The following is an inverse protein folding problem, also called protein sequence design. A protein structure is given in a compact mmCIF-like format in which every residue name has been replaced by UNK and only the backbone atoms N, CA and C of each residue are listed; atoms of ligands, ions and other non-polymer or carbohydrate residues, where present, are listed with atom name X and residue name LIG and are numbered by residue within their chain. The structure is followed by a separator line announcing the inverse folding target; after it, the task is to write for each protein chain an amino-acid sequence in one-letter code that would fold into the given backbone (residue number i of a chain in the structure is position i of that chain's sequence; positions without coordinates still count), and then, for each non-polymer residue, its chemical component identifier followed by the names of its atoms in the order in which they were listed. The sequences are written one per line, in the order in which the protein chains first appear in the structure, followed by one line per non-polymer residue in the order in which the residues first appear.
data_IF_403106879444
#
_entry.id   IF_403106879444
#
_cell.length_a   1.000
_cell.length_b   1.000
_cell.length_c   1.000
_cell.angle_alpha   90.00
_cell.angle_beta   90.00
_cell.angle_gamma   90.00
#
_symmetry.space_group_name_H-M   'P 1'
#
loop_
_entity.id
_entity.type
_entity.pdbx_description
1 polymer ?
#
# COMPACT_ATOMS: atom_id res chain seq x y z
N UNK A 1 42.70 0.05 -1.41
CA UNK A 1 41.79 -1.08 -1.31
C UNK A 1 41.56 -1.98 -0.54
N UNK A 2 42.80 -2.95 -0.11
CA UNK A 2 42.71 -3.78 0.73
C UNK A 2 42.07 -3.60 1.78
N UNK A 3 42.89 -2.69 2.41
CA UNK A 3 42.05 -2.25 3.83
C UNK A 3 40.86 -1.19 4.20
N UNK A 4 40.17 -0.83 2.86
CA UNK A 4 38.86 -0.57 2.75
C UNK A 4 37.92 -2.13 2.40
N UNK A 5 38.19 -2.91 1.78
CA UNK A 5 37.75 -3.84 1.75
C UNK A 5 37.56 -4.96 3.23
N UNK A 6 38.41 -4.98 3.92
CA UNK A 6 38.98 -5.44 4.85
C UNK A 6 37.58 -4.70 5.85
N UNK A 7 37.98 -3.22 6.28
CA UNK A 7 36.73 -2.50 7.25
C UNK A 7 35.67 -2.47 6.58
N UNK A 8 35.36 -2.27 5.10
CA UNK A 8 33.66 -3.45 4.85
C UNK A 8 33.31 -4.55 5.24
N UNK A 9 34.20 -5.49 5.30
CA UNK A 9 33.65 -7.34 5.87
C UNK A 9 33.54 -6.96 7.63
N UNK A 10 34.49 -5.93 8.16
CA UNK A 10 34.16 -5.96 9.84
C UNK A 10 32.88 -4.96 9.91
N UNK A 11 32.42 -4.10 9.31
CA UNK A 11 31.04 -3.10 9.26
C UNK A 11 30.07 -4.31 8.70
N UNK A 12 30.14 -5.33 7.74
CA UNK A 12 28.81 -5.94 7.51
C UNK A 12 28.39 -6.81 8.45
N UNK A 13 29.64 -7.78 9.11
CA UNK A 13 29.64 -8.38 10.08
C UNK A 13 29.00 -7.94 11.22
N UNK A 14 29.07 -6.70 11.83
CA UNK A 14 28.65 -6.09 12.77
C UNK A 14 27.21 -5.85 12.87
N UNK A 15 26.74 -5.48 11.43
CA UNK A 15 25.28 -5.97 10.92
C UNK A 15 24.81 -7.49 10.90
N UNK A 16 25.64 -7.92 11.13
CA UNK A 16 25.22 -9.77 10.81
C UNK A 16 24.77 -9.87 9.74
N UNK A 17 25.11 -9.14 8.35
CA UNK A 17 25.11 -9.40 7.10
C UNK A 17 26.61 -10.25 6.54
N UNK A 18 26.21 -10.98 5.99
CA UNK A 18 27.52 -12.13 5.27
C UNK A 18 26.81 -11.71 3.25
N UNK A 19 28.03 -10.60 3.25
CA UNK A 19 28.19 -10.51 1.72
C UNK A 19 29.12 -10.29 0.94
N UNK A 20 29.65 -10.33 -0.16
CA UNK A 20 30.56 -10.17 -0.89
C UNK A 20 30.95 -8.43 -0.78
N UNK A 21 31.49 -7.98 0.22
CA UNK A 21 31.91 -6.38 0.16
C UNK A 21 32.14 -5.86 -1.69
N UNK A 22 32.36 -6.31 -2.31
CA UNK A 22 32.47 -5.89 -3.50
C UNK A 22 30.77 -6.32 -4.92
N UNK A 23 29.82 -6.80 -4.27
CA UNK A 23 28.82 -6.49 -4.70
C UNK A 23 27.90 -5.11 -5.43
N UNK A 24 27.53 -5.32 -6.13
CA UNK A 24 27.13 -3.95 -6.42
C UNK A 24 25.53 -3.68 -5.39
N UNK A 25 25.23 -2.56 -4.38
CA UNK A 25 24.37 -3.01 -3.45
C UNK A 25 22.42 -2.57 -4.22
N UNK A 26 22.61 -2.36 -5.60
CA UNK A 26 21.59 -2.65 -6.12
C UNK A 26 20.83 -3.60 -6.79
N UNK A 27 21.73 -4.68 -6.96
CA UNK A 27 21.18 -6.20 -6.47
C UNK A 27 20.90 -6.75 -5.66
N UNK A 28 21.02 -6.22 -4.63
CA UNK A 28 20.81 -6.94 -2.83
C UNK A 28 19.41 -6.63 -2.60
N UNK A 29 18.88 -7.06 -2.26
CA UNK A 29 17.30 -7.35 -1.86
C UNK A 29 17.17 -5.98 -0.65
N UNK A 30 15.91 -5.28 -0.30
CA UNK A 30 15.89 -4.07 0.18
C UNK A 30 16.29 -4.32 1.99
N UNK A 31 16.40 -5.17 2.51
CA UNK A 31 16.83 -5.64 3.76
C UNK A 31 18.01 -5.54 3.54
N UNK A 32 18.74 -6.15 2.92
CA UNK A 32 19.85 -5.87 2.98
C UNK A 32 20.91 -4.64 2.85
N UNK A 33 20.19 -3.34 2.01
CA UNK A 33 20.65 -2.41 1.88
C UNK A 33 20.44 -1.49 2.85
N UNK A 34 18.83 -2.03 3.26
CA UNK A 34 18.97 -1.44 4.68
C UNK A 34 20.49 -1.64 6.24
N UNK A 35 20.37 -2.54 5.81
CA UNK A 35 21.63 -2.87 7.25
C UNK A 35 23.07 -2.19 6.30
N UNK A 36 23.44 -2.75 5.24
CA UNK A 36 24.25 -1.59 4.72
C UNK A 36 24.68 -0.27 4.96
N UNK A 37 23.51 0.55 4.83
CA UNK A 37 23.51 1.67 5.29
C UNK A 37 23.69 2.75 6.92
N UNK A 38 23.30 1.61 7.67
CA UNK A 38 23.45 1.46 9.00
C UNK A 38 24.99 1.13 9.60
N UNK A 39 25.72 -0.31 8.73
CA UNK A 39 26.77 -0.61 8.90
C UNK A 39 27.25 0.82 8.34
N UNK A 40 27.54 1.61 7.42
CA UNK A 40 28.32 2.71 6.59
C UNK A 40 27.60 4.11 7.69
N UNK A 41 26.57 4.06 8.42
CA UNK A 41 26.25 5.21 9.54
C UNK A 41 27.29 4.73 10.77
N UNK A 42 27.45 3.28 11.31
CA UNK A 42 28.55 2.73 11.81
C UNK A 42 30.05 2.92 12.37
N UNK A 43 30.13 3.11 10.86
CA UNK A 43 31.39 3.97 10.23
C UNK A 43 32.05 4.87 11.10
N UNK A 44 31.34 5.92 11.22
CA UNK A 44 31.44 7.13 12.22
C UNK A 44 31.51 7.14 13.62
N UNK A 45 32.16 6.46 14.26
CA UNK A 45 31.87 5.61 15.93
C UNK A 45 31.05 6.49 16.34
N UNK A 46 29.44 6.73 15.44
CA UNK A 46 28.86 7.86 16.12
C UNK A 46 27.88 6.88 17.55
N UNK A 47 27.70 8.24 18.55
CA UNK A 47 26.99 8.20 19.82
C UNK A 47 25.24 8.06 19.80
N UNK A 48 24.70 8.68 18.42
CA UNK A 48 23.23 8.82 18.30
C UNK A 48 23.46 7.85 17.04
N UNK A 49 22.26 7.65 16.74
CA UNK A 49 21.71 6.71 15.58
C UNK A 49 20.46 7.34 14.94
N UNK A 50 19.89 7.71 14.24
CA UNK A 50 18.78 8.52 13.62
C UNK A 50 18.19 7.78 12.49
N UNK A 51 17.19 7.02 13.03
CA UNK A 51 16.67 6.07 12.05
C UNK A 51 15.18 6.30 11.56
N UNK A 52 15.17 6.55 10.41
CA UNK A 52 13.61 7.20 9.63
C UNK A 52 12.68 6.32 8.89
N UNK A 53 11.97 5.71 9.66
CA UNK A 53 10.92 4.59 8.84
C UNK A 53 11.85 3.31 8.02
N UNK A 54 12.96 2.81 8.89
CA UNK A 54 13.82 1.99 9.23
C UNK A 54 13.05 0.60 8.31
N UNK A 55 12.24 0.03 8.68
CA UNK A 55 11.42 -1.44 9.02
C UNK A 55 10.43 -1.08 7.91
N UNK A 56 9.70 -0.26 7.11
CA UNK A 56 8.41 0.27 6.39
C UNK A 56 8.55 -0.62 4.44
N UNK A 57 10.02 -0.92 4.56
CA UNK A 57 9.93 -1.97 3.17
C UNK A 57 10.50 -3.35 3.75
N UNK A 58 10.73 -3.62 4.61
CA UNK A 58 11.33 -5.33 5.30
C UNK A 58 9.98 -5.78 5.32
N UNK A 59 10.20 -7.30 5.10
CA UNK A 59 9.44 -7.69 5.65
C UNK A 59 9.66 -8.42 7.05
N UNK A 60 8.55 -9.33 7.69
CA UNK A 60 9.02 -9.57 9.86
C UNK A 60 9.99 -9.98 10.12
N UNK A 61 10.56 -10.68 9.13
CA UNK A 61 12.24 -11.22 9.55
C UNK A 61 13.37 -10.43 9.37
N UNK A 62 13.21 -9.91 8.28
CA UNK A 62 13.97 -8.65 8.22
C UNK A 62 13.75 -7.43 9.37
N UNK A 63 13.03 -6.98 9.66
CA UNK A 63 12.40 -6.02 10.42
C UNK A 63 12.56 -6.25 12.10
N UNK A 64 12.76 -7.65 12.72
CA UNK A 64 13.45 -8.14 13.85
C UNK A 64 14.70 -8.09 13.60
N UNK A 65 14.95 -8.70 12.77
CA UNK A 65 16.77 -8.75 12.72
C UNK A 65 17.37 -7.30 12.89
N UNK A 66 16.69 -6.37 12.80
CA UNK A 66 16.95 -4.81 12.79
C UNK A 66 17.05 -4.28 13.85
N UNK A 67 15.20 -5.02 14.70
CA UNK A 67 15.20 -4.29 16.05
C UNK A 67 15.95 -5.03 16.97
N UNK A 68 16.35 -6.30 16.75
CA UNK A 68 17.62 -6.88 17.48
C UNK A 68 18.78 -6.10 17.37
N UNK A 69 19.16 -6.07 16.27
CA UNK A 69 20.69 -5.27 15.67
C UNK A 69 20.67 -3.61 16.73
N UNK A 70 19.75 -2.92 16.75
CA UNK A 70 19.37 -1.74 17.38
C UNK A 70 19.43 -1.88 19.15
N UNK A 71 18.74 -2.87 19.63
CA UNK A 71 18.93 -3.26 21.24
C UNK A 71 20.21 -3.60 21.30
N UNK A 72 21.06 -4.09 20.11
CA UNK A 72 22.60 -4.62 20.54
C UNK A 72 23.50 -3.34 20.20
N UNK A 73 23.04 -2.57 19.46
CA UNK A 73 24.02 -1.01 19.37
C UNK A 73 23.27 -0.06 21.21
N UNK A 74 21.84 -0.23 21.86
CA UNK A 74 21.90 0.13 23.10
C UNK A 74 22.27 -0.40 24.01
N UNK A 75 23.16 -1.50 24.20
CA UNK A 75 23.45 -2.06 25.39
C UNK A 75 24.75 -1.63 25.24
N UNK A 76 25.41 -1.23 23.94
CA UNK A 76 27.01 -0.54 23.83
C UNK A 76 27.34 0.62 24.09
N UNK A 77 25.88 1.60 24.48
CA UNK A 77 26.11 2.82 24.73
C UNK A 77 25.97 3.96 23.89
N UNK A 78 25.17 3.62 22.31
CA UNK A 78 24.68 3.98 21.41
C UNK A 78 23.33 4.73 21.50
N UNK A 79 22.76 6.00 21.57
CA UNK A 79 21.49 6.29 21.82
C UNK A 79 21.03 6.21 20.73
N UNK A 80 19.61 6.34 20.42
CA UNK A 80 18.71 5.78 18.70
C UNK A 80 17.52 6.42 19.17
N UNK A 81 17.35 7.11 17.69
CA UNK A 81 16.14 8.15 17.90
C UNK A 81 15.53 7.13 16.45
N UNK A 82 14.57 6.29 16.86
CA UNK A 82 13.97 5.76 15.64
C UNK A 82 12.51 6.45 15.62
N UNK A 83 12.29 6.97 14.17
CA UNK A 83 10.59 7.14 13.48
C UNK A 83 10.26 5.75 13.12
N UNK A 84 9.21 5.61 13.27
CA UNK A 84 8.29 4.74 12.86
C UNK A 84 6.59 4.64 13.51
N UNK A 85 5.94 4.29 12.31
CA UNK A 85 4.38 4.04 12.61
C UNK A 85 4.07 2.87 13.32
N UNK A 86 5.18 1.92 13.15
CA UNK A 86 4.70 0.82 13.45
C UNK A 86 4.55 0.68 15.11
N UNK A 87 3.57 0.48 15.98
CA UNK A 87 3.65 0.86 17.18
C UNK A 87 4.21 -0.63 17.81
N UNK A 88 4.12 -1.60 17.36
CA UNK A 88 4.63 -2.81 18.05
C UNK A 88 5.90 -3.48 18.02
N UNK A 89 6.60 -2.57 16.81
CA UNK A 89 8.35 -2.44 16.83
C UNK A 89 8.59 -0.80 17.69
N UNK A 90 8.08 -0.19 17.92
CA UNK A 90 8.40 0.39 18.93
C UNK A 90 8.10 -0.09 20.31
N UNK A 91 7.02 -0.59 20.41
CA UNK A 91 6.81 -1.42 21.81
C UNK A 91 8.24 -2.20 22.36
N UNK A 92 9.14 -2.95 21.30
CA UNK A 92 10.07 -3.79 21.76
C UNK A 92 11.10 -2.79 22.33
N UNK A 93 11.73 -1.93 21.88
CA UNK A 93 12.98 -1.57 21.80
C UNK A 93 12.71 -0.23 22.41
N UNK A 94 12.00 0.75 22.38
CA UNK A 94 12.33 2.42 22.98
C UNK A 94 11.58 2.12 24.69
N UNK A 95 12.74 3.14 25.22
CA UNK A 95 12.54 3.35 26.33
C UNK A 95 11.25 4.49 26.55
N UNK A 96 11.63 5.90 25.90
CA UNK A 96 10.20 6.21 25.69
C UNK A 96 9.76 6.96 24.53
N UNK A 97 8.59 7.21 24.23
CA UNK A 97 8.03 7.50 22.61
C UNK A 97 7.74 9.02 22.66
N UNK A 98 7.88 9.55 22.16
CA UNK A 98 7.47 11.26 21.71
C UNK A 98 6.54 11.13 20.47
N UNK A 99 5.51 11.73 20.92
CA UNK A 99 4.14 11.37 19.73
C UNK A 99 4.15 13.19 19.25
N UNK A 100 4.46 13.17 18.18
CA UNK A 100 4.39 13.98 17.36
C UNK A 100 3.19 14.29 16.20
N UNK A 101 2.63 15.30 16.04
CA UNK A 101 1.25 15.60 15.28
C UNK A 101 1.12 16.80 14.59
N UNK A 102 1.71 17.22 13.14
CA UNK A 102 0.94 19.01 12.69
C UNK A 102 2.19 19.42 12.96
N UNK A 103 3.42 18.93 12.87
CA UNK A 103 5.14 19.78 13.45
C UNK A 103 5.24 19.93 15.04
N UNK A 104 4.60 19.59 16.06
CA UNK A 104 4.27 19.69 17.04
C UNK A 104 4.19 18.37 18.13
N UNK A 105 5.23 18.31 18.97
CA UNK A 105 4.88 17.75 20.31
C UNK A 105 3.85 17.26 21.18
N UNK A 106 3.09 16.39 20.79
CA UNK A 106 1.60 16.31 21.46
C UNK A 106 2.01 15.68 22.86
N UNK A 107 2.90 14.63 22.88
CA UNK A 107 3.24 14.30 24.46
C UNK A 107 4.22 13.27 24.59
N UNK A 108 4.71 12.80 25.42
CA UNK A 108 6.51 11.68 25.50
C UNK A 108 5.66 10.65 26.75
N UNK A 109 6.12 9.60 26.46
CA UNK A 109 5.05 8.67 27.54
C UNK A 109 6.55 7.64 27.46
N UNK A 110 6.60 7.63 29.14
CA UNK A 110 7.80 6.84 29.78
C UNK A 110 7.47 5.47 29.73
N UNK A 111 7.92 4.44 29.02
CA UNK A 111 7.84 2.86 29.14
C UNK A 111 7.68 1.96 30.31
N UNK A 112 9.39 2.71 30.63
CA UNK A 112 8.77 2.00 32.45
C UNK A 112 8.32 2.31 33.49
N UNK A 113 7.05 3.27 33.27
CA UNK A 113 6.07 3.37 33.86
C UNK A 113 5.07 2.31 33.76
N UNK A 114 5.04 1.98 32.40
CA UNK A 114 3.64 1.23 31.75
C UNK A 114 2.32 2.31 31.29
N UNK A 115 3.65 3.39 30.57
CA UNK A 115 2.15 4.51 30.39
C UNK A 115 2.19 4.01 28.74
N UNK A 116 2.36 2.83 28.53
CA UNK A 116 2.13 2.72 27.04
C UNK A 116 0.39 1.50 26.74
N UNK A 117 -0.05 2.38 25.89
CA UNK A 117 -1.49 1.61 25.64
C UNK A 117 -1.24 2.40 24.19
N UNK A 118 -1.50 1.47 23.20
CA UNK A 118 -2.07 1.36 21.68
C UNK A 118 -2.85 2.57 21.39
N UNK A 119 -3.79 2.64 21.93
CA UNK A 119 -4.98 3.40 21.59
C UNK A 119 -4.13 4.92 22.11
N UNK A 120 -3.64 5.03 23.14
CA UNK A 120 -2.90 6.24 23.72
C UNK A 120 -1.96 6.68 22.52
N UNK A 121 -1.06 6.05 22.20
CA UNK A 121 -0.57 6.61 21.03
C UNK A 121 -1.38 7.00 19.82
N UNK A 122 -2.21 5.83 19.28
CA UNK A 122 -2.92 6.50 18.23
C UNK A 122 -3.92 7.66 18.58
N UNK A 123 -4.28 7.62 19.67
CA UNK A 123 -5.54 9.33 19.74
C UNK A 123 -4.17 9.99 19.65
N UNK A 124 -3.09 10.39 19.90
CA UNK A 124 -2.02 11.56 20.12
C UNK A 124 -1.76 11.53 18.45
N UNK A 125 -1.30 10.67 18.29
CA UNK A 125 -1.24 10.99 17.07
C UNK A 125 -2.35 11.44 15.57
N UNK A 126 -3.34 11.06 15.98
CA UNK A 126 -5.09 11.23 15.07
C UNK A 126 -5.60 12.45 15.66
N UNK A 127 -5.29 12.92 17.09
CA UNK A 127 -6.02 13.97 17.46
C UNK A 127 -7.60 13.77 17.83
N UNK A 128 -7.79 12.72 17.52
CA UNK A 128 -9.24 11.85 18.43
C UNK A 128 -9.45 10.50 18.69
N UNK A 129 -10.35 10.49 19.94
CA UNK A 129 -10.25 9.02 19.93
C UNK A 129 -11.10 8.25 18.94
N UNK A 130 -10.00 7.15 18.34
CA UNK A 130 -10.61 6.32 17.25
C UNK A 130 -11.34 5.45 18.31
N UNK A 131 -12.51 5.54 18.49
CA UNK A 131 -13.26 4.33 18.76
C UNK A 131 -12.93 2.88 18.57
N UNK A 132 -12.60 2.83 17.17
CA UNK A 132 -11.93 1.55 15.88
C UNK A 132 -11.07 2.00 15.22
N UNK A 133 -10.35 1.13 15.30
CA UNK A 133 -9.16 1.40 14.18
C UNK A 133 -9.37 1.57 12.60
N UNK A 134 -10.98 0.74 12.60
CA UNK A 134 -11.30 1.20 11.01
C UNK A 134 -13.03 1.53 11.59
N UNK A 135 -13.07 2.40 10.44
CA UNK A 135 -14.64 3.29 10.56
C UNK A 135 -15.79 2.00 10.21
N UNK A 136 -16.71 2.43 11.16
CA UNK A 136 -17.81 1.55 10.71
C UNK A 136 -18.80 1.56 9.67
N UNK A 137 -18.96 0.55 9.30
CA UNK A 137 -19.63 0.23 8.15
C UNK A 137 -20.94 -0.36 8.14
N UNK A 138 -22.14 -0.10 7.95
CA UNK A 138 -23.16 -1.18 7.32
C UNK A 138 -23.42 -1.35 6.20
N UNK A 139 -22.94 -2.84 5.66
CA UNK A 139 -22.59 -3.35 4.13
C UNK A 139 -23.98 -3.19 3.69
N UNK A 140 -24.03 -2.22 2.12
CA UNK A 140 -25.60 -2.57 1.49
C UNK A 140 -24.94 -3.48 0.11
N UNK A 141 -25.43 -4.86 0.23
CA UNK A 141 -24.22 -6.03 -0.26
C UNK A 141 -25.40 -6.49 -1.54
N UNK A 142 -25.45 -5.62 -3.20
CA UNK A 142 -26.29 -5.99 -4.05
C UNK A 142 -26.01 -6.96 -4.64
N UNK A 143 -26.42 -7.55 -6.01
CA UNK A 143 -26.01 -8.57 -7.11
C UNK A 143 -24.54 -8.30 -7.63
N UNK A 144 -24.21 -9.68 -8.02
CA UNK A 144 -22.88 -9.65 -8.59
C UNK A 144 -22.94 -9.02 -9.72
N UNK A 145 -22.06 -7.87 -10.09
CA UNK A 145 -21.76 -6.72 -11.42
C UNK A 145 -20.84 -6.86 -12.30
N UNK A 146 -19.65 -7.91 -11.86
CA UNK A 146 -18.35 -7.94 -12.27
C UNK A 146 -18.06 -9.42 -11.73
N UNK A 147 -17.30 -10.67 -12.77
CA UNK A 147 -16.96 -11.66 -12.61
C UNK A 147 -15.69 -12.00 -13.27
N UNK A 148 -14.75 -12.50 -12.73
CA UNK A 148 -13.63 -13.13 -13.47
C UNK A 148 -13.72 -14.72 -13.50
N UNK A 149 -13.09 -15.65 -14.68
CA UNK A 149 -13.78 -16.59 -14.25
C UNK A 149 -12.65 -17.44 -15.75
N UNK A 150 -11.78 -18.26 -15.09
CA UNK A 150 -11.11 -18.94 -15.53
C UNK A 150 -9.67 -18.17 -16.46
N UNK A 151 -9.25 -17.35 -15.67
CA UNK A 151 -8.28 -16.50 -16.31
C UNK A 151 -7.11 -16.96 -15.96
N UNK A 152 -6.11 -16.90 -17.36
CA UNK A 152 -4.71 -17.27 -17.11
C UNK A 152 -3.92 -16.41 -17.72
N UNK A 153 -2.55 -15.84 -17.32
CA UNK A 153 -1.61 -15.36 -17.56
C UNK A 153 -0.27 -16.06 -17.65
N UNK A 154 0.46 -15.26 -18.60
CA UNK A 154 1.94 -15.82 -18.80
C UNK A 154 3.03 -14.51 -18.10
N UNK A 155 3.70 -15.03 -17.55
CA UNK A 155 5.18 -14.19 -17.00
C UNK A 155 5.33 -13.16 -18.30
N UNK A 156 5.51 -11.73 -18.87
CA UNK A 156 5.83 -11.20 -20.02
C UNK A 156 7.40 -11.73 -20.41
N UNK A 157 8.37 -12.19 -19.56
CA UNK A 157 9.64 -12.05 -19.69
C UNK A 157 9.96 -13.97 -19.94
N UNK A 158 9.42 -14.78 -18.98
CA UNK A 158 9.40 -16.07 -18.35
C UNK A 158 8.41 -17.26 -19.05
N UNK A 159 8.63 -17.34 -20.41
CA UNK A 159 7.61 -18.14 -21.17
C UNK A 159 6.79 -19.33 -20.63
N UNK A 160 7.78 -20.11 -19.76
CA UNK A 160 7.78 -21.14 -18.74
C UNK A 160 6.57 -20.65 -17.85
N UNK A 161 6.55 -19.84 -17.33
CA UNK A 161 6.16 -19.26 -16.27
C UNK A 161 4.62 -18.51 -16.32
N UNK A 162 3.76 -19.48 -15.45
CA UNK A 162 2.44 -18.85 -15.21
C UNK A 162 2.37 -18.09 -14.01
N UNK A 163 1.81 -16.78 -14.35
CA UNK A 163 1.77 -16.07 -13.00
C UNK A 163 0.31 -15.79 -13.02
N UNK A 164 -0.81 -16.19 -13.39
CA UNK A 164 -2.48 -16.43 -12.80
C UNK A 164 -2.78 -17.86 -13.45
N UNK A 165 -3.03 -18.99 -12.99
CA UNK A 165 -3.65 -20.20 -13.15
C UNK A 165 -5.08 -20.33 -12.69
N UNK A 166 -6.14 -19.77 -13.67
CA UNK A 166 -7.18 -20.56 -14.36
C UNK A 166 -8.22 -19.69 -12.61
N UNK A 167 -7.52 -18.53 -12.58
CA UNK A 167 -7.88 -17.83 -11.53
C UNK A 167 -9.34 -17.20 -11.42
N UNK A 168 -10.61 -17.47 -10.68
CA UNK A 168 -11.89 -16.86 -10.71
C UNK A 168 -11.85 -15.72 -9.64
N UNK A 169 -13.03 -15.09 -9.80
CA UNK A 169 -13.18 -14.05 -8.85
C UNK A 169 -14.74 -13.53 -9.63
N UNK A 170 -15.47 -12.74 -8.24
CA UNK A 170 -16.55 -11.67 -8.40
C UNK A 170 -16.86 -11.03 -7.33
N UNK A 171 -17.72 -9.77 -7.89
CA UNK A 171 -17.61 -8.89 -6.96
C UNK A 171 -18.89 -8.52 -7.22
N UNK A 172 -19.98 -8.19 -6.06
CA UNK A 172 -21.45 -7.81 -5.92
C UNK A 172 -20.98 -5.96 -5.55
N UNK A 173 -21.98 -5.11 -6.19
CA UNK A 173 -22.50 -3.79 -5.62
C UNK A 173 -22.11 -3.66 -4.15
N UNK A 174 -21.54 -2.40 -4.13
CA UNK A 174 -21.92 -2.08 -2.91
C UNK A 174 -20.62 -2.74 -2.05
N UNK A 175 -19.72 -3.98 -2.64
CA UNK A 175 -19.28 -4.56 -1.68
C UNK A 175 -17.91 -4.16 -1.47
N UNK A 176 -17.10 -4.79 -0.75
CA UNK A 176 -15.32 -4.08 -0.10
C UNK A 176 -15.16 -5.80 -0.54
N UNK A 177 -14.01 -6.17 -0.97
CA UNK A 177 -13.55 -7.58 -1.78
C UNK A 177 -12.08 -7.17 -1.24
N UNK A 178 -11.64 -7.77 -0.24
CA UNK A 178 -10.53 -7.94 0.11
C UNK A 178 -9.49 -9.43 -0.85
N UNK A 179 -7.70 -8.99 -1.20
CA UNK A 179 -7.14 -9.84 -1.46
C UNK A 179 -5.78 -10.13 -0.85
N UNK A 180 -6.09 -11.58 -0.21
CA UNK A 180 -4.40 -11.80 0.95
C UNK A 180 -4.00 -12.54 -0.10
N UNK A 181 -2.41 -12.73 0.04
CA UNK A 181 -1.64 -13.49 -0.50
C UNK A 181 -0.36 -13.19 0.37
N UNK A 182 1.24 -14.03 -0.04
CA UNK A 182 2.14 -13.88 0.57
C UNK A 182 3.12 -12.83 -0.86
N UNK A 183 3.92 -12.41 -0.54
CA UNK A 183 4.64 -11.36 -1.21
C UNK A 183 5.34 -12.56 -3.05
N UNK A 184 4.46 -12.22 -3.48
CA UNK A 184 4.71 -12.99 -4.69
C UNK A 184 4.05 -14.29 -5.07
N UNK A 185 2.89 -14.28 -4.34
CA UNK A 185 1.66 -15.14 -4.51
C UNK A 185 0.79 -14.71 -5.99
N UNK A 186 1.35 -13.49 -6.47
CA UNK A 186 0.39 -13.17 -8.02
C UNK A 186 -1.10 -12.07 -7.55
N UNK A 187 -0.92 -11.49 -6.10
CA UNK A 187 -2.11 -10.57 -6.40
C UNK A 187 -1.93 -9.41 -7.76
N UNK A 188 -1.15 -8.62 -7.59
CA UNK A 188 -0.71 -7.63 -8.24
C UNK A 188 -1.02 -8.01 -9.89
N UNK A 189 0.02 -8.51 -9.77
CA UNK A 189 -0.02 -9.39 -11.24
C UNK A 189 -1.54 -9.70 -12.47
N UNK A 190 -2.47 -10.68 -11.20
CA UNK A 190 -4.17 -11.01 -11.11
C UNK A 190 -4.78 -9.82 -11.93
N UNK A 191 -4.69 -8.80 -10.87
CA UNK A 191 -5.67 -7.50 -10.92
C UNK A 191 -5.24 -6.71 -12.66
N UNK A 192 -3.62 -6.16 -12.48
CA UNK A 192 -3.16 -5.74 -13.60
C UNK A 192 -3.60 -6.45 -14.91
N UNK A 193 -3.56 -8.15 -14.74
CA UNK A 193 -3.86 -8.40 -16.14
C UNK A 193 -5.68 -7.91 -16.45
N UNK A 194 -6.37 -8.21 -15.65
CA UNK A 194 -7.58 -7.45 -15.59
C UNK A 194 -7.70 -5.94 -16.28
N UNK A 195 -7.00 -5.04 -15.41
CA UNK A 195 -7.01 -4.16 -15.77
C UNK A 195 -6.09 -3.57 -17.47
N UNK A 196 -7.07 -4.10 -18.42
CA UNK A 196 -6.49 -3.98 -19.42
C UNK A 196 -4.99 -4.45 -20.22
N UNK A 197 -5.16 -5.45 -19.66
CA UNK A 197 -3.91 -6.41 -19.78
C UNK A 197 -2.78 -5.85 -19.11
N UNK A 198 -2.79 -4.89 -18.24
CA UNK A 198 -1.44 -3.81 -18.28
C UNK A 198 -0.29 -4.70 -17.40
N UNK A 199 -0.09 -5.91 -16.95
CA UNK A 199 0.96 -6.92 -17.14
C UNK A 199 0.31 -8.65 -17.65
N UNK A 200 1.48 -9.01 -17.75
CA UNK A 200 1.80 -10.00 -18.37
C UNK A 200 1.23 -10.91 -19.89
N UNK A 201 1.14 -11.85 -20.53
CA UNK A 201 0.75 -12.62 -21.80
C UNK A 201 -0.83 -13.03 -21.61
N UNK A 202 -1.70 -12.46 -21.82
CA UNK A 202 -3.30 -13.04 -21.26
C UNK A 202 -3.01 -14.46 -22.44
N UNK A 203 -3.59 -15.55 -21.58
CA UNK A 203 -3.49 -16.67 -22.06
C UNK A 203 -5.47 -17.56 -22.22
N UNK A 204 -6.02 -17.27 -21.20
CA UNK A 204 -7.17 -16.89 -21.45
C UNK A 204 -7.93 -16.77 -20.52
N UNK A 205 -9.43 -16.88 -20.30
CA UNK A 205 -10.44 -16.56 -19.53
C UNK A 205 -11.42 -15.41 -19.99
N UNK A 206 -12.43 -15.45 -19.28
CA UNK A 206 -13.64 -14.42 -19.39
C UNK A 206 -13.77 -13.27 -18.22
N UNK A 207 -14.43 -12.29 -18.85
CA UNK A 207 -15.02 -10.73 -18.21
C UNK A 207 -15.86 -11.15 -18.23
N UNK A 208 -16.95 -10.83 -16.98
CA UNK A 208 -18.63 -10.52 -17.43
C UNK A 208 -18.47 -9.49 -16.47
N UNK A 209 -19.49 -8.39 -17.44
CA UNK A 209 -19.90 -7.70 -16.43
C UNK A 209 -21.34 -7.11 -16.87
N UNK A 210 -22.35 -7.08 -15.83
CA UNK A 210 -24.10 -6.85 -15.67
C UNK A 210 -24.39 -7.66 -16.75
N UNK A 211 -23.62 -9.05 -16.53
CA UNK A 211 -24.18 -10.33 -17.11
C UNK A 211 -23.89 -10.59 -18.67
N UNK A 212 -22.87 -9.64 -19.14
CA UNK A 212 -22.38 -9.64 -20.33
C UNK A 212 -20.83 -10.02 -20.30
N UNK A 213 -20.64 -10.84 -20.94
CA UNK A 213 -18.86 -10.50 -21.64
C UNK A 213 -18.71 -9.65 -22.07
N UNK A 214 -17.88 -9.22 -21.71
CA UNK A 214 -16.94 -8.04 -22.30
C UNK A 214 -14.72 -8.33 -22.43
N UNK A 215 -14.70 -7.33 -23.34
CA UNK A 215 -13.22 -7.83 -23.56
C UNK A 215 -12.71 -6.11 -23.23
N UNK A 216 -11.33 -6.24 -22.61
CA UNK A 216 -10.42 -5.30 -21.49
C UNK A 216 -8.90 -5.59 -22.29
N UNK A 217 -8.76 -5.13 -23.72
CA UNK A 217 -7.79 -5.44 -24.34
C UNK A 217 -6.25 -4.57 -23.70
N UNK A 218 -6.56 -3.08 -23.20
CA UNK A 218 -6.16 -2.02 -22.83
C UNK A 218 -6.59 -1.36 -21.96
N UNK A 219 -5.81 -0.47 -21.00
CA UNK A 219 -6.07 0.12 -20.12
C UNK A 219 -6.79 1.76 -20.70
N UNK A 220 -7.37 2.01 -21.76
CA UNK A 220 -8.11 2.70 -22.33
C UNK A 220 -10.24 1.94 -21.73
N UNK A 221 -9.67 0.87 -22.49
CA UNK A 221 -11.03 -0.16 -22.87
C UNK A 221 -11.58 -0.58 -21.38
N UNK A 222 -10.57 -0.49 -19.99
CA UNK A 222 -10.75 -0.83 -18.50
C UNK A 222 -11.76 0.48 -18.21
N UNK A 223 -10.97 1.73 -18.18
CA UNK A 223 -11.81 3.14 -17.89
C UNK A 223 -13.03 3.12 -18.63
N UNK A 224 -13.06 3.13 -19.77
CA UNK A 224 -14.50 2.69 -20.74
C UNK A 224 -15.51 1.43 -19.89
N UNK A 225 -15.21 0.84 -19.89
CA UNK A 225 -15.69 -0.56 -18.90
C UNK A 225 -16.39 0.11 -17.13
N UNK A 226 -15.42 1.40 -17.40
CA UNK A 226 -15.88 2.02 -15.64
C UNK A 226 -14.94 0.93 -14.58
N UNK A 227 -13.88 0.52 -14.76
CA UNK A 227 -12.27 0.11 -14.12
C UNK A 227 -11.63 1.42 -13.57
N UNK A 228 -11.19 0.74 -12.60
CA UNK A 228 -10.41 1.66 -12.24
C UNK A 228 -9.19 0.94 -11.25
N UNK A 229 -7.63 1.54 -11.48
CA UNK A 229 -7.12 0.56 -10.85
C UNK A 229 -5.57 1.62 -10.01
N UNK A 230 -5.68 1.95 -9.08
CA UNK A 230 -4.52 2.33 -7.85
C UNK A 230 -3.47 1.88 -7.64
N UNK A 231 -2.63 1.96 -8.13
CA UNK A 231 -1.39 0.89 -8.23
C UNK A 231 -0.53 1.17 -6.82
N UNK A 232 0.63 -0.20 -6.45
CA UNK A 232 1.30 -0.14 -5.21
C UNK A 232 2.22 1.08 -5.13
N UNK A 233 2.59 1.50 -6.01
CA UNK A 233 3.91 2.71 -6.73
C UNK A 233 3.58 3.32 -6.86
N UNK A 234 2.77 4.49 -6.20
CA UNK A 234 2.01 5.58 -6.47
C UNK A 234 3.22 6.58 -6.97
N UNK A 235 4.72 6.67 -6.80
CA UNK A 235 5.67 7.21 -7.11
C UNK A 235 6.24 7.17 -8.46
N UNK A 236 6.02 6.29 -9.11
CA UNK A 236 6.53 5.47 -10.11
C UNK A 236 5.32 5.03 -11.70
N UNK A 237 4.13 4.47 -10.88
CA UNK A 237 3.14 4.43 -11.80
C UNK A 237 1.85 5.29 -11.36
N UNK A 238 1.96 5.58 -10.27
CA UNK A 238 0.50 6.22 -9.77
C UNK A 238 0.23 7.59 -10.21
N UNK A 239 1.54 8.72 -9.55
CA UNK A 239 1.49 10.07 -10.15
C UNK A 239 2.66 10.30 -10.80
N UNK A 240 3.06 11.61 -11.85
CA UNK A 240 4.03 12.27 -12.32
C UNK A 240 4.18 13.25 -11.27
N UNK A 241 5.19 13.13 -10.51
CA UNK A 241 5.58 13.59 -9.08
C UNK A 241 6.08 15.42 -9.39
N UNK A 242 6.56 15.71 -10.79
CA UNK A 242 6.20 17.12 -11.57
C UNK A 242 5.51 17.93 -11.63
N UNK A 243 4.26 17.22 -11.73
CA UNK A 243 2.62 17.80 -12.24
C UNK A 243 2.21 18.71 -11.32
N UNK A 244 1.51 19.23 -11.09
CA UNK A 244 0.31 20.01 -10.72
C UNK A 244 -0.63 19.18 -10.00
N UNK A 245 -1.21 19.56 -8.80
CA UNK A 245 -2.25 18.43 -7.99
C UNK A 245 -3.41 18.59 -9.35
N UNK A 246 -4.03 20.20 -9.61
CA UNK A 246 -5.08 19.48 -10.54
C UNK A 246 -4.76 18.97 -11.79
N UNK A 247 -3.71 19.16 -12.53
CA UNK A 247 -3.37 18.03 -13.73
C UNK A 247 -3.28 16.61 -13.31
N UNK A 248 -2.93 16.12 -12.10
CA UNK A 248 -3.08 14.90 -11.63
C UNK A 248 -4.25 14.01 -11.83
N UNK A 249 -5.25 14.83 -11.10
CA UNK A 249 -6.78 14.64 -10.51
C UNK A 249 -7.08 14.33 -12.27
N UNK A 250 -6.72 14.97 -13.30
CA UNK A 250 -7.86 14.87 -14.34
C UNK A 250 -7.66 14.11 -15.38
N UNK A 251 -5.85 13.47 -15.16
CA UNK A 251 -5.51 12.74 -15.82
C UNK A 251 -5.73 11.25 -16.71
N UNK A 252 -6.76 11.02 -15.59
CA UNK A 252 -7.15 9.35 -16.13
C UNK A 252 -8.52 9.74 -17.37
N UNK A 253 -9.43 11.10 -17.26
CA UNK A 253 -10.18 11.14 -18.31
C UNK A 253 -10.58 12.69 -18.77
N UNK A 254 -9.44 13.20 -19.17
CA UNK A 254 -9.34 14.38 -19.51
C UNK A 254 -10.35 14.88 -20.84
N UNK A 255 -10.62 13.69 -21.29
CA UNK A 255 -12.17 13.96 -22.87
C UNK A 255 -13.07 14.29 -21.77
N UNK A 256 -13.75 13.59 -20.64
CA UNK A 256 -14.87 14.91 -19.72
C UNK A 256 -14.40 16.37 -19.61
N UNK A 257 -13.35 17.24 -19.50
CA UNK A 257 -12.48 18.17 -19.52
C UNK A 257 -12.23 18.94 -20.46
N UNK A 258 -12.28 17.91 -22.06
CA UNK A 258 -12.00 18.85 -22.90
C UNK A 258 -13.06 19.15 -24.23
N UNK A 259 -12.71 20.00 -24.97
CA UNK A 259 -13.81 20.61 -26.31
C UNK A 259 -12.92 20.46 -27.26
N UNK A 260 -13.52 19.90 -28.03
CA UNK A 260 -12.24 19.72 -29.41
C UNK A 260 -10.77 19.80 -29.57
N UNK A 261 -10.51 18.94 -28.16
CA UNK A 261 -9.46 18.59 -27.92
C UNK A 261 -8.33 19.33 -26.99
N UNK A 262 -9.04 20.91 -26.94
CA UNK A 262 -8.58 21.30 -25.61
C UNK A 262 -9.10 21.25 -24.39
N UNK A 263 -8.33 21.24 -23.83
CA UNK A 263 -8.34 21.17 -22.20
C UNK A 263 -9.11 22.62 -21.51
N UNK A 264 -9.82 22.10 -21.05
CA UNK A 264 -11.01 23.67 -20.46
C UNK A 264 -10.35 23.92 -18.96
N UNK A 265 -9.37 24.81 -19.08
CA UNK A 265 -8.42 25.10 -17.38
C UNK A 265 -9.10 25.06 -16.50
N UNK A 266 -10.33 25.82 -16.67
CA UNK A 266 -11.30 26.40 -15.63
C UNK A 266 -11.91 25.54 -14.72
N UNK A 267 -12.63 23.86 -15.46
CA UNK A 267 -12.85 23.14 -15.41
C UNK A 267 -12.08 22.12 -14.50
N UNK A 268 -10.84 22.47 -15.11
CA UNK A 268 -9.44 21.48 -14.65
C UNK A 268 -9.31 21.43 -13.41
N UNK A 269 -9.31 22.95 -12.89
CA UNK A 269 -9.13 23.68 -11.78
C UNK A 269 -10.39 23.88 -10.74
N UNK A 270 -11.60 23.89 -11.16
CA UNK A 270 -12.61 23.43 -10.67
C UNK A 270 -12.74 21.77 -10.23
N UNK A 271 -12.87 21.19 -11.00
CA UNK A 271 -12.92 19.40 -10.36
C UNK A 271 -11.43 19.07 -9.51
N UNK A 272 -10.68 19.89 -9.64
CA UNK A 272 -9.38 19.28 -8.88
C UNK A 272 -9.66 19.74 -7.21
N UNK A 273 -10.58 21.19 -7.29
CA UNK A 273 -10.69 21.99 -5.77
C UNK A 273 -12.20 21.16 -5.38
N UNK A 274 -12.85 20.89 -5.76
CA UNK A 274 -14.05 19.64 -5.54
C UNK A 274 -13.32 18.38 -5.19
N UNK A 275 -12.69 17.73 -5.49
CA UNK A 275 -11.87 16.54 -5.05
C UNK A 275 -10.74 17.29 -3.82
N UNK A 276 -10.15 18.14 -3.72
CA UNK A 276 -9.51 18.50 -2.76
C UNK A 276 -10.42 19.05 -1.15
N UNK A 277 -11.12 19.41 -1.82
CA UNK A 277 -12.47 19.60 -0.55
C UNK A 277 -12.98 18.09 -0.07
N UNK A 278 -13.43 17.63 -0.75
CA UNK A 278 -14.06 16.01 -0.97
C UNK A 278 -13.38 14.86 -0.29
N UNK A 279 -12.15 14.48 -0.39
CA UNK A 279 -11.00 13.98 0.47
C UNK A 279 -10.17 14.81 1.13
N UNK A 280 -10.45 16.09 1.22
CA UNK A 280 -9.64 16.47 2.27
C UNK A 280 -8.20 16.61 2.34
N UNK A 281 -7.60 17.06 1.05
CA UNK A 281 -6.31 17.00 0.34
C UNK A 281 -5.98 18.01 1.13
N UNK A 282 -4.58 17.92 1.86
CA UNK A 282 -4.07 18.84 2.94
C UNK A 282 -2.95 19.60 1.89
N UNK A 283 -3.45 20.85 1.66
CA UNK A 283 -2.63 21.78 0.41
C UNK A 283 -3.16 22.96 0.18
N UNK A 284 -2.41 24.20 0.24
CA UNK A 284 -2.70 25.62 0.22
C UNK A 284 -3.36 25.57 -0.83
N UNK A 285 -3.23 25.29 -2.58
CA UNK A 285 -3.85 25.31 -3.37
C UNK A 285 -3.48 23.82 -4.70
N UNK A 286 -4.58 23.59 -5.04
CA UNK A 286 -4.01 22.62 -6.15
C UNK A 286 -3.31 22.98 -7.29
N UNK A 287 -2.69 24.36 -7.41
CA UNK A 287 -1.62 24.84 -8.24
C UNK A 287 -0.46 23.92 -7.31
N UNK A 288 -0.20 23.70 -6.52
CA UNK A 288 1.08 23.21 -6.26
C UNK A 288 1.41 21.49 -6.59
N UNK A 289 2.91 22.00 -6.76
CA UNK A 289 3.68 20.47 -7.24
C UNK A 289 3.10 18.78 -5.81
N UNK A 290 2.41 17.95 -7.00
CA UNK A 290 2.27 16.94 -5.93
C UNK A 290 3.21 16.38 -5.51
N UNK A 291 4.67 16.40 -5.82
CA UNK A 291 6.01 15.81 -5.47
C UNK A 291 5.74 16.53 -3.63
N UNK A 292 5.57 17.63 -3.55
CA UNK A 292 5.70 18.32 -2.40
C UNK A 292 4.30 17.79 -0.95
N UNK A 293 3.87 17.24 -1.36
CA UNK A 293 2.72 16.51 -0.99
C UNK A 293 2.88 15.11 0.17
N UNK A 294 2.45 14.86 1.26
CA UNK A 294 3.01 13.99 2.13
C UNK A 294 2.18 13.08 1.95
N UNK A 295 3.01 11.67 1.94
CA UNK A 295 2.77 10.21 1.27
C UNK A 295 0.78 10.01 1.23
N UNK A 296 0.09 10.22 2.25
CA UNK A 296 -1.52 10.31 2.50
C UNK A 296 -1.83 11.35 1.71
N UNK A 297 -1.49 12.35 1.49
CA UNK A 297 -1.94 13.28 0.54
C UNK A 297 -1.56 12.64 -0.65
N UNK A 298 -0.45 12.22 -1.51
CA UNK A 298 -0.59 11.71 -2.75
C UNK A 298 -1.34 11.02 -3.22
N UNK A 299 -1.65 9.61 -1.76
CA UNK A 299 -2.75 8.70 -2.30
C UNK A 299 -3.69 8.99 -2.37
N UNK A 300 -4.46 10.27 -1.67
CA UNK A 300 -6.12 10.89 -2.18
C UNK A 300 -5.91 11.88 -3.35
N UNK A 301 -4.81 11.96 -3.96
CA UNK A 301 -4.65 12.50 -5.47
C UNK A 301 -4.69 11.56 -6.10
N UNK A 302 -4.12 10.46 -5.84
CA UNK A 302 -4.44 9.16 -6.84
C UNK A 302 -5.90 8.84 -6.89
N UNK A 303 -6.47 8.85 -5.70
CA UNK A 303 -7.99 8.47 -5.66
C UNK A 303 -8.46 9.31 -6.43
N UNK A 304 -8.20 10.77 -6.10
CA UNK A 304 -9.11 11.45 -6.82
C UNK A 304 -9.21 11.33 -8.09
N UNK A 305 -8.12 11.10 -8.78
CA UNK A 305 -7.75 11.14 -10.16
C UNK A 305 -8.95 9.78 -10.67
N UNK A 306 -8.86 8.58 -10.09
CA UNK A 306 -9.34 7.65 -10.42
C UNK A 306 -10.94 7.92 -10.59
N UNK A 307 -11.49 8.47 -9.31
CA UNK A 307 -13.04 8.62 -8.66
C UNK A 307 -13.69 9.66 -9.62
N UNK A 308 -12.78 10.68 -10.36
CA UNK A 308 -12.70 11.58 -11.91
C UNK A 308 -13.30 10.74 -12.66
N UNK A 309 -13.01 9.64 -13.02
CA UNK A 309 -13.33 8.50 -13.99
C UNK A 309 -14.78 8.29 -13.74
N UNK A 310 -15.06 8.23 -12.87
CA UNK A 310 -16.33 7.55 -12.06
C UNK A 310 -16.69 6.04 -12.51
N UNK A 311 -15.28 5.28 -11.71
CA UNK A 311 -15.45 4.01 -12.14
C UNK A 311 -17.04 2.98 -11.12
N UNK A 312 -17.18 2.25 -11.80
CA UNK A 312 -18.16 0.79 -11.09
C UNK A 312 -16.99 -0.13 -10.08
N UNK A 313 -16.35 -0.02 -10.75
CA UNK A 313 -14.98 -0.98 -10.22
C UNK A 313 -14.09 -0.53 -9.84
N UNK A 314 -13.48 -0.13 -8.44
CA UNK A 314 -12.31 0.25 -7.90
C UNK A 314 -11.43 -0.82 -7.52
N UNK A 315 -10.17 -0.72 -8.18
CA UNK A 315 -9.17 -1.66 -7.40
C UNK A 315 -7.97 -1.06 -7.12
N UNK A 316 -7.63 -1.43 -5.54
CA UNK A 316 -7.03 -0.41 -4.74
C UNK A 316 -5.78 -1.55 -4.36
N UNK A 317 -4.43 -1.48 -4.80
CA UNK A 317 -3.58 -2.10 -4.57
C UNK A 317 -2.32 -1.42 -3.48
N UNK A 318 -2.29 -1.82 -2.37
CA UNK A 318 -1.64 -1.70 -1.15
C UNK A 318 -2.25 -0.54 -0.94
N UNK A 319 -3.02 0.33 -1.01
CA UNK A 319 -3.45 1.62 -0.87
C UNK A 319 -3.44 2.49 0.08
N UNK A 320 -2.91 2.06 1.40
CA UNK A 320 -1.97 1.88 2.44
C UNK A 320 -0.49 2.24 3.09
N UNK A 321 -0.20 1.53 1.90
CA UNK A 321 1.30 1.60 2.40
C UNK A 321 1.97 2.69 2.46
N UNK A 322 3.20 2.56 3.36
CA UNK A 322 3.88 4.28 3.35
C UNK A 322 3.01 5.39 3.76
N UNK A 323 1.62 5.40 4.64
CA UNK A 323 0.88 6.26 4.80
C UNK A 323 0.64 6.09 6.43
N UNK A 324 0.52 7.55 7.39
CA UNK A 324 0.50 7.31 8.47
C UNK A 324 -0.97 7.00 9.14
N UNK A 325 -1.03 6.14 10.38
CA UNK A 325 -2.37 5.79 10.60
C UNK A 325 -3.37 6.68 10.54
N UNK A 326 -3.35 7.81 10.83
CA UNK A 326 -4.34 8.90 10.65
C UNK A 326 -4.86 8.54 9.29
N UNK A 327 -4.07 9.01 8.40
CA UNK A 327 -4.04 9.06 6.92
C UNK A 327 -5.04 7.71 6.28
N UNK A 328 -4.19 6.53 7.12
CA UNK A 328 -4.78 5.28 6.76
C UNK A 328 -6.19 5.21 6.84
N UNK A 329 -7.08 5.79 8.35
CA UNK A 329 -8.24 5.52 8.59
C UNK A 329 -9.35 6.75 7.22
N UNK A 330 -8.31 7.81 7.02
CA UNK A 330 -9.44 8.85 6.09
C UNK A 330 -9.39 7.89 4.68
N UNK A 331 -8.57 7.01 4.17
CA UNK A 331 -8.61 6.05 3.11
C UNK A 331 -9.55 4.93 3.14
N UNK A 332 -9.83 4.58 4.41
CA UNK A 332 -10.91 3.57 4.95
C UNK A 332 -12.16 4.08 4.73
N UNK A 333 -12.39 5.45 5.29
CA UNK A 333 -13.54 6.08 5.43
C UNK A 333 -13.77 5.88 3.68
N UNK A 334 -13.02 6.35 2.88
CA UNK A 334 -13.03 7.09 1.65
C UNK A 334 -13.93 5.47 0.88
N UNK A 335 -13.26 4.32 0.93
CA UNK A 335 -13.60 2.68 0.72
C UNK A 335 -15.06 2.77 1.05
N UNK A 336 -15.28 3.11 2.42
CA UNK A 336 -16.50 2.80 2.48
C UNK A 336 -18.06 3.59 2.04
N UNK A 337 -17.26 4.89 1.83
CA UNK A 337 -17.92 5.80 1.11
C UNK A 337 -18.08 5.25 -0.35
N UNK A 338 -17.48 4.79 -1.34
CA UNK A 338 -17.57 4.74 -2.37
C UNK A 338 -18.33 3.06 -2.61
N UNK A 339 -18.19 2.52 -1.46
CA UNK A 339 -19.05 1.13 -1.12
C UNK A 339 -20.73 1.16 -0.90
N UNK A 340 -20.92 2.36 -0.61
CA UNK A 340 -21.77 3.07 0.17
C UNK A 340 -22.34 3.26 -0.74
N UNK A 341 -22.46 4.19 -1.99
CA UNK A 341 -23.12 4.06 -3.63
C UNK A 341 -22.90 3.08 -4.51
N UNK A 342 -22.99 1.97 -4.15
CA UNK A 342 -23.01 1.33 -4.56
C UNK A 342 -21.92 0.50 -5.84
N UNK A 343 -20.73 0.80 -5.42
CA UNK A 343 -19.41 1.02 -6.53
C UNK A 343 -18.55 -0.19 -5.35
N UNK A 344 -18.25 -1.31 -6.70
CA UNK A 344 -17.59 -2.25 -5.98
C UNK A 344 -15.99 -1.96 -5.63
N UNK A 345 -15.55 -2.43 -4.58
CA UNK A 345 -14.05 -1.73 -4.36
C UNK A 345 -12.81 -3.20 -4.45
N UNK A 346 -11.84 -3.10 -4.65
CA UNK A 346 -11.30 -4.85 -4.60
C UNK A 346 -10.31 -4.06 -3.56
N UNK A 347 -9.86 -4.50 -2.77
CA UNK A 347 -8.14 -4.14 -1.82
C UNK A 347 -7.41 -5.08 -1.79
N UNK A 348 -6.44 -4.97 -2.18
CA UNK A 348 -5.39 -5.73 -2.50
C UNK A 348 -4.24 -5.48 -1.18
N UNK A 349 -3.85 -6.17 0.15
CA UNK A 349 -3.13 -5.48 1.15
C UNK A 349 -2.30 -7.01 1.52
N UNK A 350 -1.10 -6.83 2.11
CA UNK A 350 -0.33 -7.24 2.93
C UNK A 350 -0.34 -7.29 4.13
N UNK A 351 -1.34 -6.51 4.83
CA UNK A 351 -1.32 -6.45 6.21
C UNK A 351 -3.00 -7.31 6.41
N UNK A 352 -3.11 -8.36 6.55
CA UNK A 352 -4.18 -9.36 7.37
C UNK A 352 -5.19 -8.56 7.84
N UNK A 353 -5.08 -7.72 9.27
CA UNK A 353 -5.44 -7.03 10.01
C UNK A 353 -6.54 -5.79 9.03
N UNK A 354 -5.87 -5.15 7.90
CA UNK A 354 -6.12 -4.59 7.46
C UNK A 354 -7.39 -5.06 6.45
N UNK A 355 -7.51 -6.07 5.77
CA UNK A 355 -8.72 -6.31 5.20
C UNK A 355 -9.68 -7.45 5.82
N UNK A 356 -9.21 -7.73 7.48
CA UNK A 356 -10.24 -8.45 7.92
C UNK A 356 -11.21 -6.92 8.63
N UNK A 357 -10.72 -5.55 9.03
CA UNK A 357 -11.16 -4.61 8.97
C UNK A 357 -12.09 -3.90 8.65
N UNK A 358 -11.97 -3.86 6.72
CA UNK A 358 -12.23 -3.00 5.94
C UNK A 358 -12.99 -4.23 4.85
N UNK A 359 -13.02 -5.54 4.64
CA UNK A 359 -13.50 -6.33 3.68
C UNK A 359 -15.01 -7.07 4.40
N UNK A 360 -15.65 -7.10 3.28
CA UNK A 360 -16.64 -8.13 3.54
C UNK A 360 -16.70 -9.45 3.41
N UNK A 361 -15.56 -9.80 2.50
CA UNK A 361 -15.16 -11.43 2.09
C UNK A 361 -13.89 -10.83 1.52
N UNK A 362 -12.69 -11.78 1.59
CA UNK A 362 -11.36 -12.26 1.25
C UNK A 362 -11.38 -13.41 0.63
N UNK A 363 -10.69 -13.23 -0.63
CA UNK A 363 -10.01 -13.81 -1.35
C UNK A 363 -8.70 -14.26 -0.93
N UNK A 364 -8.03 -15.25 -1.43
CA UNK A 364 -6.97 -15.22 -0.64
C UNK A 364 -5.70 -16.18 -2.47
N UNK A 365 -4.71 -15.84 -2.28
CA UNK A 365 -4.13 -16.23 -2.93
C UNK A 365 -2.53 -16.91 -3.15
N UNK A 366 -2.35 -17.99 -3.54
CA UNK A 366 -1.28 -18.80 -3.64
C UNK A 366 -0.93 -19.22 -4.62
N UNK A 367 0.41 -19.14 -5.16
CA UNK A 367 0.90 -19.15 -6.39
C UNK A 367 0.14 -19.09 -7.65
N UNK A 368 -0.09 -17.63 -7.75
CA UNK A 368 -1.06 -17.56 -8.75
C UNK A 368 -2.52 -18.12 -9.12
N UNK A 369 -2.56 -19.01 -8.18
CA UNK A 369 -4.36 -19.05 -7.79
C UNK A 369 -5.06 -18.65 -6.92
N UNK A 370 -6.18 -18.82 -6.78
CA UNK A 370 -6.88 -18.33 -5.99
C UNK A 370 -7.33 -19.58 -5.36
N UNK A 371 -7.21 -19.59 -3.85
CA UNK A 371 -7.35 -20.27 -3.31
C UNK A 371 -8.48 -21.07 -2.49
N UNK A 372 -9.06 -19.60 -1.67
CA UNK A 372 -10.58 -19.66 -0.89
C UNK A 372 -10.80 -18.57 -1.22
N UNK A 373 -12.40 -18.16 -0.30
CA UNK A 373 -12.81 -16.91 -0.69
C UNK A 373 -13.94 -17.27 0.90
N UNK A 374 -13.29 -15.91 1.77
CA UNK A 374 -13.78 -16.41 3.08
C UNK A 374 -14.65 -14.97 3.49
N UNK A 375 -15.73 -15.26 4.22
CA UNK A 375 -16.48 -14.13 4.78
C UNK A 375 -15.88 -13.65 5.71
N UNK A 376 -15.80 -12.11 5.97
CA UNK A 376 -14.60 -11.26 6.44
C UNK A 376 -14.94 -11.86 8.06
N UNK A 377 -16.45 -12.11 8.62
CA UNK A 377 -16.95 -12.59 9.79
C UNK A 377 -16.53 -13.95 10.41
N UNK A 378 -16.00 -14.62 9.45
CA UNK A 378 -15.95 -15.99 9.60
C UNK A 378 -14.08 -15.98 9.25
N UNK A 379 -13.54 -14.93 8.80
CA UNK A 379 -11.99 -14.79 8.58
C UNK A 379 -11.00 -14.89 9.89
N UNK A 380 -10.47 -15.67 10.48
CA UNK A 380 -9.28 -15.52 11.19
C UNK A 380 -7.81 -15.25 10.40
N UNK A 381 -6.68 -14.53 11.10
CA UNK A 381 -5.03 -14.72 9.96
C UNK A 381 -5.19 -15.77 9.80
N UNK A 382 -5.05 -16.78 11.39
CA UNK A 382 -4.62 -18.47 10.70
C UNK A 382 -5.25 -18.88 9.64
N UNK A 383 -6.33 -18.75 9.56
CA UNK A 383 -7.49 -19.29 8.51
C UNK A 383 -6.78 -18.77 7.09
N UNK A 384 -6.72 -17.80 7.04
CA UNK A 384 -6.22 -16.65 5.84
C UNK A 384 -4.63 -17.54 6.09
N UNK A 385 -3.80 -17.34 6.58
CA UNK A 385 -2.39 -18.35 6.31
C UNK A 385 -2.20 -19.32 6.12
N UNK A 386 -3.42 -19.97 6.42
CA UNK A 386 -3.03 -21.80 5.85
C UNK A 386 -3.53 -21.70 4.83
N UNK A 387 -4.58 -20.95 4.22
CA UNK A 387 -4.88 -20.97 2.85
C UNK A 387 -4.20 -20.14 1.23
N UNK A 388 -3.02 -18.99 2.40
CA UNK A 388 -2.01 -18.86 1.23
C UNK A 388 -0.82 -19.97 1.75
N UNK A 389 -1.04 -20.46 2.13
CA UNK A 389 0.14 -21.63 2.03
C UNK A 389 0.57 -22.71 1.22
N UNK A 390 -1.40 -22.93 1.31
CA UNK A 390 -1.56 -24.28 0.72
C UNK A 390 -2.49 -24.31 -0.75
N UNK A 391 -2.20 -24.54 -1.64
CA UNK A 391 -3.11 -25.20 -2.89
C UNK A 391 -3.54 -26.71 -2.10
N UNK A 392 -4.72 -25.84 -1.45
CA UNK A 392 -5.76 -27.13 -1.36
C UNK A 392 -6.35 -28.27 -2.56
#
# INVERSE_FOLDING_TARGET
WRAQRQRTVELLARVGLREDPDVAIKTLGVGKQQLIEIAKALNKDVKLLILDEPTAALNENDSQHLLDLILGLKAKGIASIMISHKLNEIEQIADEITIIRDGRTVETLDISRGEINEDRIIRGMVGRSLESRYPDRTPEIGEVFFEVKDWWVQHPTVSERMVVKGSNLNVRRGEVVGIAGLMGAGRTEFMMSIFGRSYGNFQGGQIIKDGREISIPDVSSAIKHGLAYVSEDRKVLGLNLLDTIKRSVVAAKLSKISKRGVVDEREEYSVAERYRKALRIKTPSVEEGVGKLSGGNQQKVVLARWMFTDPDLLILDEPTRGIDVGAKYEIYAIINELASQGKGVIVISSELPELLGISDRIYTVFEGRVTDCIPADQATPEALMRSMTSAT
#
